data_IF_757537334285
#
_entry.id   IF_757537334285
#
_cell.length_a   1.000
_cell.length_b   1.000
_cell.length_c   1.000
_cell.angle_alpha   90.00
_cell.angle_beta   90.00
_cell.angle_gamma   90.00
#
_symmetry.space_group_name_H-M   'P 1'
#
loop_
_entity.id
_entity.type
_entity.pdbx_description
1 polymer ?
#
# COMPACT_ATOMS: atom_id res chain seq x y z
N UNK A 1 -25.61 10.01 20.46
CA UNK A 1 -25.15 9.41 19.50
C UNK A 1 -23.97 10.60 18.63
N UNK A 2 -22.98 9.35 18.82
CA UNK A 2 -21.34 10.39 18.20
C UNK A 2 -21.86 10.55 17.01
N UNK A 3 -21.23 11.87 17.07
CA UNK A 3 -21.66 12.52 15.58
C UNK A 3 -20.07 12.69 15.31
N UNK A 4 -19.46 11.92 14.11
CA UNK A 4 -18.00 12.24 13.35
C UNK A 4 -18.06 13.61 12.73
N UNK A 5 -17.47 14.36 13.19
CA UNK A 5 -17.06 15.73 13.21
C UNK A 5 -16.80 15.57 11.50
N UNK A 6 -17.93 16.51 10.37
CA UNK A 6 -17.88 16.23 8.75
C UNK A 6 -16.76 17.33 9.20
N UNK A 7 -15.53 17.11 8.60
CA UNK A 7 -14.45 17.59 8.29
C UNK A 7 -14.38 18.26 6.85
N UNK A 8 -15.17 19.14 7.24
CA UNK A 8 -15.18 20.00 5.46
C UNK A 8 -14.36 20.37 4.73
N UNK A 9 -13.71 18.69 3.90
CA UNK A 9 -12.21 19.07 3.29
C UNK A 9 -12.88 20.75 2.55
N UNK A 10 -12.23 21.43 2.41
CA UNK A 10 -11.91 22.57 1.59
C UNK A 10 -11.57 21.68 0.22
N UNK A 11 -12.42 21.65 -0.22
CA UNK A 11 -12.09 21.09 -2.14
C UNK A 11 -11.92 22.49 -2.27
N UNK A 12 -10.79 22.98 -2.97
CA UNK A 12 -10.64 24.48 -3.46
C UNK A 12 -10.06 23.77 -4.64
N UNK A 13 -11.12 24.38 -6.29
CA UNK A 13 -10.28 24.05 -7.94
C UNK A 13 -8.86 24.35 -7.71
N UNK A 14 -8.36 24.98 -6.87
CA UNK A 14 -6.73 24.90 -6.52
C UNK A 14 -5.94 23.83 -6.02
N UNK A 15 -6.25 22.96 -5.21
CA UNK A 15 -5.93 21.71 -4.07
C UNK A 15 -6.47 20.65 -5.42
N UNK A 16 -7.28 20.81 -5.52
CA UNK A 16 -7.78 19.85 -7.27
C UNK A 16 -6.91 19.43 -8.36
N UNK A 17 -6.52 20.62 -8.91
CA UNK A 17 -5.30 21.24 -10.05
C UNK A 17 -3.98 20.72 -9.36
N UNK A 18 -3.38 20.97 -8.18
CA UNK A 18 -2.07 20.70 -7.47
C UNK A 18 -2.52 19.13 -7.47
N UNK A 19 -3.23 18.35 -7.36
CA UNK A 19 -3.19 17.02 -7.49
C UNK A 19 -3.26 16.38 -8.58
N UNK A 20 -3.90 16.70 -9.39
CA UNK A 20 -3.87 16.63 -11.17
C UNK A 20 -2.58 16.77 -11.96
N UNK A 21 -1.66 18.01 -11.44
CA UNK A 21 -0.55 18.46 -11.74
C UNK A 21 0.32 17.21 -11.34
N UNK A 22 0.17 16.72 -9.98
CA UNK A 22 1.14 15.83 -9.44
C UNK A 22 1.09 14.62 -10.18
N UNK A 23 0.12 14.12 -10.25
CA UNK A 23 -0.38 12.80 -11.23
C UNK A 23 -0.22 12.89 -12.67
N UNK A 24 -0.13 13.95 -13.36
CA UNK A 24 0.26 13.87 -14.56
C UNK A 24 1.97 13.71 -14.51
N UNK A 25 2.24 14.92 -13.39
CA UNK A 25 3.71 14.45 -13.63
C UNK A 25 4.51 13.32 -13.36
N UNK A 26 3.78 12.74 -12.40
CA UNK A 26 3.94 11.29 -11.93
C UNK A 26 3.58 9.73 -13.63
N UNK A 27 2.44 10.44 -14.22
CA UNK A 27 2.62 9.79 -15.47
C UNK A 27 3.43 9.65 -16.05
N UNK A 28 3.80 11.06 -16.88
CA UNK A 28 4.85 11.52 -17.89
C UNK A 28 6.55 10.76 -17.60
N UNK A 29 6.76 11.11 -15.41
CA UNK A 29 7.78 10.43 -15.62
C UNK A 29 7.82 8.89 -15.23
N UNK A 30 6.54 7.93 -15.21
CA UNK A 30 6.53 6.31 -15.49
C UNK A 30 6.72 6.27 -16.65
N UNK A 31 5.97 6.62 -17.43
CA UNK A 31 5.81 7.24 -19.23
C UNK A 31 7.29 6.69 -19.73
N UNK A 32 8.39 7.92 -18.87
CA UNK A 32 9.90 8.74 -19.77
C UNK A 32 10.37 6.89 -19.26
N UNK A 33 9.90 6.69 -17.95
CA UNK A 33 10.89 5.30 -17.53
C UNK A 33 10.58 4.20 -18.19
N UNK A 34 9.56 3.84 -18.79
CA UNK A 34 8.79 2.67 -20.05
C UNK A 34 9.90 2.83 -20.63
N UNK A 35 8.98 3.96 -21.55
CA UNK A 35 10.16 4.20 -22.91
C UNK A 35 11.61 3.76 -22.75
N UNK A 36 12.27 4.44 -21.45
CA UNK A 36 13.59 3.51 -21.63
C UNK A 36 14.23 2.02 -21.38
N UNK A 37 13.07 1.44 -20.13
CA UNK A 37 12.88 0.32 -20.23
C UNK A 37 11.98 -0.68 -21.56
N UNK A 38 11.30 -0.29 -22.18
CA UNK A 38 11.08 -0.72 -23.23
C UNK A 38 12.07 -0.96 -24.50
N UNK A 39 12.82 -0.03 -24.84
CA UNK A 39 13.83 -0.25 -25.76
C UNK A 39 15.78 -0.29 -24.78
N UNK A 40 15.71 -0.84 -24.05
CA UNK A 40 16.83 -0.47 -23.43
C UNK A 40 17.70 -2.06 -23.89
N UNK A 41 17.17 -2.99 -24.21
CA UNK A 41 17.88 -3.76 -24.74
C UNK A 41 18.58 -3.49 -26.51
N UNK A 42 18.08 -2.68 -27.01
CA UNK A 42 17.92 -1.93 -28.17
C UNK A 42 19.33 -1.34 -28.04
N UNK A 43 19.38 -0.74 -26.74
CA UNK A 43 20.70 0.27 -27.06
C UNK A 43 22.39 -0.38 -26.90
N UNK A 44 23.17 -0.23 -27.34
CA UNK A 44 24.75 -0.10 -27.04
C UNK A 44 24.94 -0.73 -25.58
N UNK A 45 25.45 -1.70 -25.01
CA UNK A 45 25.90 -2.43 -23.97
C UNK A 45 26.75 -0.58 -23.67
N UNK A 46 27.94 0.30 -24.26
CA UNK A 46 28.12 0.88 -23.42
C UNK A 46 27.57 2.33 -23.09
N UNK A 47 26.26 2.41 -24.03
CA UNK A 47 25.27 3.97 -23.74
C UNK A 47 24.06 3.20 -22.81
N UNK A 48 24.35 1.91 -22.38
CA UNK A 48 23.16 1.40 -20.94
C UNK A 48 23.91 1.47 -19.53
N UNK A 49 25.34 1.62 -19.62
CA UNK A 49 26.21 1.83 -18.29
C UNK A 49 26.45 3.45 -18.71
N UNK A 50 26.47 4.29 -19.85
CA UNK A 50 26.75 5.69 -19.82
C UNK A 50 25.20 6.42 -19.09
N UNK A 51 24.17 6.01 -19.26
CA UNK A 51 23.24 6.73 -19.02
C UNK A 51 22.74 7.31 -17.37
N UNK A 52 22.79 5.79 -16.76
CA UNK A 52 22.50 6.08 -15.06
C UNK A 52 23.62 7.07 -14.68
N UNK A 53 25.08 6.51 -15.14
CA UNK A 53 26.31 6.95 -14.36
C UNK A 53 25.83 8.57 -14.86
N UNK A 54 25.91 8.98 -16.20
CA UNK A 54 25.92 10.49 -16.35
C UNK A 54 24.42 11.35 -15.69
N UNK A 55 23.29 10.41 -15.29
CA UNK A 55 22.53 11.16 -14.68
C UNK A 55 22.81 11.09 -13.09
N UNK A 56 23.61 10.27 -12.55
CA UNK A 56 23.96 10.60 -11.58
C UNK A 56 24.92 11.75 -11.16
N UNK A 57 25.92 11.70 -12.06
CA UNK A 57 26.59 13.27 -12.21
C UNK A 57 25.82 14.21 -12.12
N UNK A 58 25.05 14.33 -13.20
CA UNK A 58 24.47 15.45 -13.57
C UNK A 58 23.62 15.88 -12.14
N UNK A 59 22.61 15.15 -12.00
CA UNK A 59 22.28 15.55 -10.51
C UNK A 59 22.42 15.72 -9.52
N UNK A 60 23.86 15.31 -9.48
CA UNK A 60 24.98 16.01 -8.15
C UNK A 60 25.36 16.87 -8.45
N UNK A 61 25.99 17.31 -9.98
CA UNK A 61 26.50 18.64 -9.67
C UNK A 61 25.31 20.19 -9.84
N UNK A 62 24.01 19.36 -10.34
CA UNK A 62 22.80 20.56 -10.06
C UNK A 62 22.83 20.58 -8.36
N UNK A 63 22.89 19.21 -7.99
CA UNK A 63 22.52 19.66 -6.40
C UNK A 63 23.29 20.82 -6.02
N UNK A 64 24.78 20.98 -6.30
CA UNK A 64 25.91 21.69 -6.13
C UNK A 64 25.76 23.50 -6.29
N UNK A 65 24.80 23.74 -7.49
CA UNK A 65 24.30 25.05 -7.97
C UNK A 65 22.79 25.18 -7.03
N UNK A 66 21.71 24.56 -6.80
CA UNK A 66 20.74 24.90 -6.73
C UNK A 66 20.46 24.46 -4.73
N UNK A 67 21.41 25.10 -4.69
CA UNK A 67 21.86 24.98 -3.00
C UNK A 67 20.81 26.00 -2.22
N UNK A 68 20.18 26.98 -2.80
CA UNK A 68 19.03 27.95 -2.60
C UNK A 68 17.68 27.05 -2.30
N UNK A 69 17.77 26.09 -2.80
CA UNK A 69 16.54 25.23 -3.08
C UNK A 69 16.06 24.26 -2.05
N UNK A 70 16.62 24.07 -0.65
CA UNK A 70 16.65 22.33 0.17
C UNK A 70 15.51 21.27 -0.71
N UNK A 71 14.03 21.94 -1.31
CA UNK A 71 13.37 20.55 -1.69
C UNK A 71 13.91 20.17 -2.95
N UNK A 72 14.69 20.72 -4.13
CA UNK A 72 15.17 20.62 -5.44
C UNK A 72 16.29 19.51 -4.90
N UNK A 73 17.17 20.27 -4.03
CA UNK A 73 18.36 19.29 -3.46
C UNK A 73 18.09 18.13 -2.85
N UNK A 74 17.27 18.02 -2.23
CA UNK A 74 16.60 16.69 -1.31
C UNK A 74 15.98 15.82 -2.79
N UNK A 75 15.53 16.15 -3.44
CA UNK A 75 15.20 15.25 -5.14
C UNK A 75 16.07 15.00 -5.73
N UNK A 76 17.05 15.73 -5.78
CA UNK A 76 18.42 15.37 -6.60
C UNK A 76 19.48 14.69 -5.91
N UNK A 77 19.23 14.39 -4.81
CA UNK A 77 20.33 13.46 -3.81
C UNK A 77 19.80 12.33 -3.81
N UNK A 78 18.07 12.05 -3.94
CA UNK A 78 17.13 10.83 -4.05
C UNK A 78 17.50 10.20 -4.99
N UNK A 79 17.39 11.15 -6.75
CA UNK A 79 17.63 10.54 -7.76
C UNK A 79 19.02 9.84 -7.75
N UNK A 80 19.94 10.78 -7.34
CA UNK A 80 21.84 9.88 -6.95
C UNK A 80 21.69 8.88 -7.00
N UNK A 81 20.65 8.33 -4.99
CA UNK A 81 20.65 7.49 -4.64
C UNK A 81 20.07 6.80 -5.60
N UNK A 82 18.96 6.56 -6.46
CA UNK A 82 18.49 6.08 -7.38
C UNK A 82 19.55 5.16 -8.65
N UNK A 83 19.91 6.45 -9.02
CA UNK A 83 21.02 5.74 -10.29
C UNK A 83 22.43 4.91 -9.58
N UNK A 84 22.81 5.73 -8.51
CA UNK A 84 23.51 4.26 -7.69
C UNK A 84 23.36 3.04 -7.66
N UNK A 85 21.80 2.49 -7.33
CA UNK A 85 21.25 1.13 -7.65
C UNK A 85 21.00 1.12 -9.15
N UNK A 86 20.48 1.96 -9.91
CA UNK A 86 20.30 1.33 -11.19
C UNK A 86 21.40 1.16 -12.27
N UNK A 87 22.85 2.04 -11.44
CA UNK A 87 24.40 1.54 -12.12
C UNK A 87 24.33 0.15 -11.43
N UNK A 88 24.62 -0.11 -10.48
CA UNK A 88 24.65 -1.66 -10.65
C UNK A 88 24.03 -2.84 -10.68
N UNK A 89 22.99 -2.49 -10.94
CA UNK A 89 22.09 -3.01 -11.68
C UNK A 89 22.51 -3.64 -13.47
N UNK A 90 23.07 -2.36 -13.77
CA UNK A 90 23.29 -2.70 -15.34
C UNK A 90 24.70 -3.44 -15.46
N UNK A 91 25.52 -2.91 -14.50
CA UNK A 91 26.64 -3.60 -14.07
C UNK A 91 26.17 -5.15 -14.10
N UNK A 92 25.59 -5.62 -13.12
CA UNK A 92 25.28 -7.12 -12.86
C UNK A 92 24.64 -7.65 -14.34
N UNK A 93 23.72 -6.85 -15.08
CA UNK A 93 23.14 -7.60 -16.55
C UNK A 93 24.10 -7.50 -17.02
N UNK A 94 24.90 -6.50 -17.11
CA UNK A 94 25.72 -6.73 -19.08
C UNK A 94 26.94 -7.61 -18.69
N UNK A 95 27.52 -7.56 -17.58
CA UNK A 95 29.08 -8.34 -17.02
C UNK A 95 28.52 -9.85 -16.75
N UNK A 96 26.98 -10.30 -16.53
CA UNK A 96 26.32 -11.41 -16.28
C UNK A 96 27.57 -11.79 -14.78
N UNK A 97 27.57 -11.13 -13.54
CA UNK A 97 28.50 -11.58 -12.39
C UNK A 97 27.56 -12.56 -12.10
N UNK A 98 26.85 -12.84 -12.14
CA UNK A 98 26.15 -13.86 -11.29
C UNK A 98 25.79 -14.29 -9.72
N UNK A 99 26.18 -12.95 -9.44
CA UNK A 99 26.44 -12.50 -7.89
C UNK A 99 24.53 -12.52 -7.44
N UNK A 100 24.46 -13.09 -5.95
CA UNK A 100 22.50 -13.00 -5.88
C UNK A 100 22.14 -11.74 -6.04
N UNK A 101 20.56 -11.83 -6.03
CA UNK A 101 20.30 -10.31 -5.79
C UNK A 101 20.26 -9.58 -4.20
N UNK A 102 20.70 -10.44 -3.26
CA UNK A 102 21.29 -9.65 -1.92
C UNK A 102 22.01 -8.66 -1.81
N UNK A 103 23.29 -9.31 -2.76
CA UNK A 103 24.72 -8.79 -2.53
C UNK A 103 24.39 -7.49 -3.89
N UNK A 104 23.58 -7.14 -4.32
CA UNK A 104 23.24 -6.06 -4.88
C UNK A 104 22.42 -5.07 -4.04
N UNK A 105 21.32 -5.46 -3.41
CA UNK A 105 20.74 -4.12 -2.62
C UNK A 105 21.56 -4.25 -1.39
N UNK A 106 22.70 -4.80 -0.82
CA UNK A 106 23.88 -4.63 -0.02
C UNK A 106 24.64 -3.59 -0.43
N UNK A 107 25.12 -4.03 -1.42
CA UNK A 107 26.26 -3.46 -2.05
C UNK A 107 25.23 -1.30 -2.41
N UNK A 108 24.49 -1.55 -2.49
CA UNK A 108 23.58 0.13 -2.98
C UNK A 108 23.16 0.44 -1.60
N UNK A 109 22.62 -0.41 -0.38
CA UNK A 109 22.84 0.04 0.76
C UNK A 109 24.40 0.85 1.57
N UNK A 110 25.15 0.34 1.12
CA UNK A 110 26.92 0.77 1.54
C UNK A 110 27.31 1.75 1.07
N UNK A 111 26.93 2.01 -0.26
CA UNK A 111 27.33 3.00 -1.05
C UNK A 111 26.31 4.47 -0.71
N UNK A 112 24.92 4.44 -0.47
CA UNK A 112 24.08 5.24 0.06
C UNK A 112 24.90 5.93 1.53
N UNK A 113 25.72 5.45 2.27
CA UNK A 113 26.19 5.57 3.71
C UNK A 113 26.93 7.28 3.27
N UNK A 114 27.48 7.19 2.64
CA UNK A 114 28.35 9.03 2.15
C UNK A 114 27.46 9.86 2.35
N UNK A 115 26.39 9.58 1.31
CA UNK A 115 24.96 10.70 1.02
C UNK A 115 24.07 11.04 2.24
N UNK A 116 24.54 10.54 3.34
CA UNK A 116 23.85 10.74 4.55
C UNK A 116 24.36 11.74 5.74
N UNK A 117 25.65 12.39 4.90
CA UNK A 117 26.29 13.31 5.57
C UNK A 117 25.39 14.72 5.41
N UNK A 118 24.74 14.98 4.71
CA UNK A 118 23.43 15.92 4.59
C UNK A 118 22.63 15.32 5.01
N UNK A 119 21.59 15.39 5.89
CA UNK A 119 20.38 15.13 6.08
C UNK A 119 19.54 15.02 4.73
N UNK A 120 19.05 13.92 4.61
CA UNK A 120 18.03 13.71 3.16
C UNK A 120 17.36 12.52 3.41
N UNK A 121 16.05 12.95 3.54
CA UNK A 121 14.65 12.26 3.79
C UNK A 121 14.90 11.32 2.27
N UNK A 122 14.94 11.71 1.50
CA UNK A 122 14.69 10.59 0.19
C UNK A 122 15.55 9.62 0.45
N UNK A 123 17.35 9.89 0.29
CA UNK A 123 18.35 8.96 0.84
C UNK A 123 18.37 8.08 1.93
N UNK A 124 18.08 8.53 3.01
CA UNK A 124 17.72 7.96 4.02
C UNK A 124 16.41 6.63 3.87
N UNK A 125 15.28 7.01 3.28
CA UNK A 125 14.14 6.14 2.74
C UNK A 125 15.01 4.96 1.87
N UNK A 126 15.83 5.48 1.21
CA UNK A 126 16.33 4.63 0.37
C UNK A 126 17.02 3.42 0.87
N UNK A 127 17.64 3.90 1.62
CA UNK A 127 18.62 3.13 2.32
C UNK A 127 17.92 2.05 3.41
N UNK A 128 17.04 2.69 3.71
CA UNK A 128 15.84 1.62 4.89
C UNK A 128 15.61 0.43 3.91
N UNK A 129 15.26 1.10 2.79
CA UNK A 129 14.36 -0.16 1.81
C UNK A 129 15.40 -1.16 1.68
N UNK A 130 16.91 -0.45 0.58
CA UNK A 130 17.46 -1.26 -0.38
C UNK A 130 18.16 -2.11 1.33
N UNK A 131 18.23 -1.71 2.57
CA UNK A 131 18.63 -2.47 3.51
C UNK A 131 17.89 -3.63 3.62
N UNK A 132 16.55 -3.50 4.18
CA UNK A 132 15.37 -3.87 4.55
C UNK A 132 15.62 -5.40 3.37
N UNK A 133 15.74 -4.84 1.70
CA UNK A 133 15.58 -6.10 0.73
C UNK A 133 16.80 -6.49 0.78
N UNK A 134 17.77 -6.08 1.39
CA UNK A 134 19.15 -7.20 0.97
C UNK A 134 19.02 -8.41 2.55
N UNK A 135 18.58 -7.62 3.63
CA UNK A 135 18.64 -8.78 4.55
C UNK A 135 17.14 -9.88 4.24
N UNK A 136 15.91 -9.32 3.96
CA UNK A 136 15.14 -10.08 3.32
C UNK A 136 15.63 -11.00 1.78
N UNK A 137 16.14 -11.13 0.89
CA UNK A 137 17.23 -11.25 -0.18
C UNK A 137 18.10 -12.13 0.71
N UNK A 138 18.64 -12.51 1.34
CA UNK A 138 19.86 -12.72 2.36
C UNK A 138 19.25 -14.37 2.78
N UNK A 139 18.54 -13.89 3.62
CA UNK A 139 17.41 -15.40 4.14
C UNK A 139 16.56 -15.91 2.83
N UNK A 140 15.75 -15.48 1.91
CA UNK A 140 15.84 -16.05 0.75
C UNK A 140 16.21 -17.34 -0.08
N UNK A 141 17.39 -16.10 -0.62
CA UNK A 141 19.05 -17.09 -1.34
C UNK A 141 19.47 -18.10 -0.79
N UNK A 142 19.95 -17.81 0.73
CA UNK A 142 20.54 -18.71 1.78
C UNK A 142 20.21 -19.77 2.25
N UNK A 143 20.73 -20.55 2.34
CA UNK A 143 20.44 -21.75 3.13
C UNK A 143 19.50 -21.05 5.07
N UNK A 144 20.24 -20.40 5.16
CA UNK A 144 19.66 -19.58 6.62
C UNK A 144 18.28 -19.83 6.50
N UNK A 145 17.70 -19.13 5.57
CA UNK A 145 15.81 -18.99 5.46
C UNK A 145 15.53 -20.05 6.02
N UNK A 146 16.06 -21.36 5.15
CA UNK A 146 15.12 -22.68 5.29
C UNK A 146 15.19 -23.52 6.48
N UNK A 147 16.79 -23.23 7.34
CA UNK A 147 17.35 -23.78 8.11
C UNK A 147 16.80 -23.02 9.79
N UNK A 148 16.84 -21.84 9.38
CA UNK A 148 16.24 -21.04 10.78
C UNK A 148 15.52 -20.02 10.26
N UNK A 149 13.67 -20.47 10.32
CA UNK A 149 12.98 -19.78 9.60
C UNK A 149 12.60 -18.37 11.09
N UNK A 150 12.73 -18.98 12.01
CA UNK A 150 12.13 -18.04 13.49
C UNK A 150 13.37 -17.32 13.65
N UNK A 151 14.77 -17.45 13.43
CA UNK A 151 16.05 -15.88 12.89
C UNK A 151 15.55 -15.27 12.03
N UNK A 152 15.16 -15.81 10.80
CA UNK A 152 14.53 -15.00 9.36
C UNK A 152 13.40 -14.06 10.35
N UNK A 153 12.55 -14.15 10.99
CA UNK A 153 11.31 -13.30 11.72
C UNK A 153 12.19 -12.15 12.17
N UNK A 154 12.81 -12.71 13.23
CA UNK A 154 13.48 -12.18 14.59
C UNK A 154 14.29 -10.93 13.80
N UNK A 155 15.02 -11.51 13.09
CA UNK A 155 15.95 -10.47 11.86
C UNK A 155 15.36 -9.12 11.43
N UNK A 156 14.56 -9.71 10.74
CA UNK A 156 13.65 -8.62 9.75
C UNK A 156 12.49 -7.85 10.87
N UNK A 157 11.85 -8.12 12.01
CA UNK A 157 11.35 -7.42 12.78
C UNK A 157 12.68 -6.25 13.38
N UNK A 158 13.62 -7.01 14.16
CA UNK A 158 14.26 -6.00 14.97
C UNK A 158 15.28 -5.41 14.10
N UNK A 159 15.72 -5.87 13.02
CA UNK A 159 15.93 -4.45 11.56
C UNK A 159 14.92 -3.49 11.40
N UNK A 160 14.17 -3.88 11.05
CA UNK A 160 12.57 -2.77 11.46
C UNK A 160 12.47 -1.53 12.91
N UNK A 161 12.72 -2.65 13.30
CA UNK A 161 12.48 -1.85 14.86
C UNK A 161 13.75 -0.37 14.85
N UNK A 162 14.64 -1.15 14.27
CA UNK A 162 16.05 0.03 14.59
C UNK A 162 15.67 1.21 13.19
N UNK A 163 15.53 0.48 12.07
CA UNK A 163 15.44 1.38 11.33
C UNK A 163 13.92 2.39 11.72
N UNK A 164 12.92 2.16 12.45
CA UNK A 164 11.81 2.59 12.93
C UNK A 164 12.14 3.59 13.90
N UNK A 165 13.45 3.18 14.95
CA UNK A 165 14.01 3.87 15.70
C UNK A 165 15.06 5.20 15.65
N UNK A 166 15.70 4.89 14.28
CA UNK A 166 16.45 6.24 13.59
C UNK A 166 15.64 7.14 13.10
N UNK A 167 14.61 6.33 12.49
CA UNK A 167 13.66 7.39 11.69
C UNK A 167 12.85 8.22 12.71
N UNK A 168 12.26 7.69 13.69
CA UNK A 168 11.61 8.71 14.76
C UNK A 168 12.49 9.61 15.67
N UNK A 169 13.74 9.28 15.50
CA UNK A 169 15.11 10.48 15.88
C UNK A 169 15.27 11.39 15.06
N UNK A 170 15.62 11.11 13.90
CA UNK A 170 16.37 11.88 12.72
C UNK A 170 15.07 12.58 11.54
N UNK A 171 14.22 11.75 11.48
CA UNK A 171 13.09 11.75 10.45
C UNK A 171 11.42 11.74 11.21
N UNK A 172 11.19 12.13 11.90
CA UNK A 172 9.88 12.23 12.44
C UNK A 172 8.70 12.32 11.54
N UNK A 173 9.07 12.71 10.39
CA UNK A 173 7.86 12.88 9.24
C UNK A 173 7.34 11.10 8.67
N UNK A 174 8.69 10.81 8.48
CA UNK A 174 8.79 9.51 8.22
C UNK A 174 8.30 8.63 8.71
N UNK A 175 8.13 8.51 9.90
CA UNK A 175 7.65 7.60 11.27
C UNK A 175 6.23 6.76 10.80
N UNK A 176 5.32 7.60 10.50
CA UNK A 176 4.38 6.80 10.29
C UNK A 176 4.18 5.63 8.86
N UNK A 177 5.24 6.07 7.70
CA UNK A 177 5.57 4.98 7.03
C UNK A 177 6.07 3.69 7.62
N UNK A 178 7.56 3.98 8.24
CA UNK A 178 7.55 3.08 9.35
C UNK A 178 7.22 2.02 9.65
N UNK A 179 6.13 2.48 10.47
CA UNK A 179 5.29 2.16 11.20
C UNK A 179 4.16 0.99 10.20
N UNK A 180 4.16 1.96 9.22
CA UNK A 180 2.92 1.01 8.08
C UNK A 180 3.55 -0.12 8.10
N UNK A 181 4.83 -0.27 7.50
CA UNK A 181 5.89 -1.07 7.04
C UNK A 181 5.67 -1.96 8.01
N UNK A 182 6.02 -1.57 9.07
CA UNK A 182 6.14 -2.64 10.45
C UNK A 182 4.85 -3.18 10.46
N UNK A 183 3.63 -2.66 10.53
CA UNK A 183 2.75 -3.39 10.35
C UNK A 183 2.14 -4.40 9.67
N UNK A 184 2.99 -4.01 8.34
CA UNK A 184 2.37 -5.00 7.49
C UNK A 184 3.38 -6.32 7.27
N UNK A 185 4.68 -6.53 7.89
CA UNK A 185 5.46 -7.30 8.22
C UNK A 185 4.89 -8.19 9.51
N UNK A 186 4.44 -7.31 10.44
CA UNK A 186 3.60 -7.99 11.65
C UNK A 186 2.48 -8.73 11.40
N UNK A 187 1.63 -8.30 10.40
CA UNK A 187 0.23 -8.94 9.63
C UNK A 187 1.15 -9.87 8.56
N UNK A 188 2.14 -9.73 8.17
CA UNK A 188 2.52 -11.28 6.86
C UNK A 188 2.63 -12.27 7.97
N UNK A 189 3.97 -11.92 9.04
CA UNK A 189 3.98 -12.93 9.80
C UNK A 189 3.02 -13.75 10.56
N UNK A 190 1.87 -12.97 11.11
CA UNK A 190 0.82 -13.83 11.34
C UNK A 190 0.37 -14.65 10.66
N UNK A 191 -0.08 -13.94 9.27
CA UNK A 191 -0.96 -15.07 8.33
C UNK A 191 0.11 -16.53 8.15
N UNK A 192 1.73 -16.28 7.81
CA UNK A 192 2.52 -17.50 7.75
C UNK A 192 1.96 -18.36 8.85
N UNK A 193 1.56 -17.75 10.33
CA UNK A 193 1.41 -18.59 11.61
C UNK A 193 0.17 -19.75 11.22
N UNK A 194 -0.92 -18.58 10.70
CA UNK A 194 -2.09 -18.72 10.55
C UNK A 194 -3.00 -20.14 9.30
N UNK A 195 -1.87 -19.62 8.16
CA UNK A 195 -2.17 -20.64 6.89
C UNK A 195 -1.18 -21.29 6.67
N UNK A 196 0.01 -21.31 6.97
CA UNK A 196 1.42 -21.87 6.37
C UNK A 196 1.75 -23.10 7.43
N UNK A 197 1.67 -23.40 8.71
CA UNK A 197 1.47 -23.94 9.77
C UNK A 197 3.22 -23.52 10.47
N UNK A 198 3.06 -22.42 10.34
CA UNK A 198 4.71 -21.86 11.10
C UNK A 198 4.48 -21.77 12.69
N UNK A 199 5.74 -21.64 13.31
CA UNK A 199 6.04 -21.21 14.70
C UNK A 199 4.75 -20.72 15.00
N UNK A 200 4.18 -20.89 16.33
CA UNK A 200 3.55 -19.92 16.98
C UNK A 200 4.28 -18.58 17.33
N UNK A 201 5.82 -18.52 17.72
CA UNK A 201 6.53 -17.11 17.40
C UNK A 201 6.42 -16.34 16.92
N UNK A 202 5.93 -16.71 15.54
CA UNK A 202 5.51 -15.62 14.45
C UNK A 202 4.05 -14.69 14.93
N UNK A 203 3.15 -15.77 15.37
CA UNK A 203 1.79 -14.76 15.63
C UNK A 203 2.05 -13.82 17.08
N UNK A 204 2.76 -14.71 18.18
CA UNK A 204 3.34 -13.60 19.41
C UNK A 204 3.77 -12.56 19.33
N UNK A 205 4.97 -12.50 18.47
CA UNK A 205 6.03 -11.39 18.87
C UNK A 205 5.36 -10.41 17.83
N UNK A 206 4.97 -10.35 16.87
CA UNK A 206 4.21 -10.07 15.94
C UNK A 206 2.89 -8.78 16.50
N UNK A 207 1.91 -9.73 17.16
CA UNK A 207 1.31 -9.50 18.20
C UNK A 207 1.29 -8.68 19.61
N UNK A 208 2.53 -8.85 19.94
CA UNK A 208 2.71 -7.92 21.05
C UNK A 208 3.55 -7.07 20.58
N UNK A 209 4.62 -6.60 19.68
CA UNK A 209 4.66 -5.51 18.82
C UNK A 209 4.03 -4.57 18.53
N UNK A 210 2.79 -5.14 17.98
CA UNK A 210 1.68 -3.87 17.49
C UNK A 210 0.90 -3.39 18.64
N UNK A 211 0.98 -4.40 19.68
CA UNK A 211 0.10 -3.85 20.94
C UNK A 211 1.00 -3.23 21.55
N UNK A 212 2.49 -3.06 22.20
CA UNK A 212 3.02 -1.98 22.39
C UNK A 212 3.18 -0.97 21.42
N UNK A 213 3.15 -0.70 20.39
CA UNK A 213 3.33 0.34 19.20
C UNK A 213 2.34 1.13 19.18
N UNK A 214 0.85 0.63 19.76
CA UNK A 214 -0.39 1.09 19.77
C UNK A 214 -0.33 1.90 21.29
N UNK A 215 0.02 1.24 22.14
CA UNK A 215 -0.04 1.40 23.66
C UNK A 215 0.60 2.63 23.97
N UNK A 216 2.08 2.56 23.04
CA UNK A 216 3.24 3.57 22.88
C UNK A 216 3.03 5.30 22.25
N UNK A 217 1.96 4.91 21.13
CA UNK A 217 1.35 6.15 20.28
C UNK A 217 0.40 6.77 21.02
N UNK A 218 -0.43 5.31 21.25
CA UNK A 218 -1.47 6.45 22.50
C UNK A 218 -1.17 7.09 23.52
N UNK A 219 -0.34 6.75 24.27
CA UNK A 219 0.17 7.51 25.50
C UNK A 219 0.96 8.84 24.92
N UNK A 220 1.45 8.75 24.29
CA UNK A 220 2.00 10.22 23.32
C UNK A 220 1.36 10.90 22.38
N UNK A 221 -0.12 10.11 22.75
CA UNK A 221 -0.64 11.20 21.75
C UNK A 221 -1.11 11.57 20.69
N UNK A 222 -0.23 10.28 19.89
CA UNK A 222 0.36 10.23 18.73
C UNK A 222 -0.74 9.90 17.61
N UNK A 223 -1.91 10.60 17.02
CA UNK A 223 -3.64 9.98 16.89
C UNK A 223 -3.35 9.40 15.09
N UNK A 224 -2.23 9.51 14.28
CA UNK A 224 -1.95 8.34 13.16
C UNK A 224 -1.44 7.35 13.62
N UNK A 225 -0.22 7.48 14.17
CA UNK A 225 0.50 6.28 14.63
C UNK A 225 -0.86 5.24 15.29
N UNK A 226 -1.36 5.79 16.10
CA UNK A 226 -2.53 5.01 16.76
C UNK A 226 -3.03 4.58 16.46
N UNK A 227 -3.64 5.16 15.29
CA UNK A 227 -4.73 4.67 14.40
C UNK A 227 -3.94 3.61 13.47
N UNK A 228 -3.27 3.86 12.77
CA UNK A 228 -2.06 2.84 11.79
C UNK A 228 -2.09 1.40 12.89
N UNK A 229 -1.69 1.65 14.23
CA UNK A 229 -1.32 0.24 14.95
C UNK A 229 -2.45 -0.44 15.03
N UNK A 230 -3.47 0.27 15.68
CA UNK A 230 -4.79 -0.42 15.57
C UNK A 230 -5.31 -0.93 14.24
N UNK A 231 -5.49 -0.42 13.12
CA UNK A 231 -5.77 -0.85 11.89
C UNK A 231 -4.67 -2.25 11.94
N UNK A 232 -3.60 -2.44 12.12
CA UNK A 232 -3.07 -3.38 12.02
C UNK A 232 -3.17 -4.45 12.92
N UNK A 233 -3.83 -4.02 14.01
CA UNK A 233 -3.84 -4.96 15.55
C UNK A 233 -5.77 -5.50 14.76
N UNK A 234 -6.16 -4.84 13.73
CA UNK A 234 -7.47 -5.56 13.58
C UNK A 234 -7.38 -5.94 12.52
N UNK A 235 -6.81 -6.05 11.62
CA UNK A 235 -6.62 -6.91 10.64
C UNK A 235 -6.14 -8.19 11.10
N UNK A 236 -4.87 -8.34 11.99
CA UNK A 236 -4.54 -9.21 12.30
C UNK A 236 -5.86 -10.31 13.53
N UNK A 237 -6.38 -9.82 14.24
CA UNK A 237 -7.62 -10.02 14.59
C UNK A 237 -8.98 -11.02 13.91
N UNK A 238 -8.99 -9.82 12.39
CA UNK A 238 -10.20 -10.43 11.45
C UNK A 238 -9.40 -11.53 11.39
N UNK A 239 -8.00 -12.04 10.87
CA UNK A 239 -7.21 -13.32 9.95
C UNK A 239 -7.69 -14.70 11.02
N UNK A 240 -7.26 -14.22 12.81
CA UNK A 240 -7.71 -15.06 13.15
C UNK A 240 -9.54 -15.58 13.20
N UNK A 241 -10.36 -14.46 13.08
CA UNK A 241 -11.62 -15.00 13.00
C UNK A 241 -12.21 -15.70 12.07
N UNK A 242 -11.90 -15.34 10.38
CA UNK A 242 -11.36 -15.65 9.52
C UNK A 242 -11.39 -17.06 9.50
N UNK A 243 -9.97 -17.54 10.01
CA UNK A 243 -9.88 -19.03 10.46
C UNK A 243 -10.71 -19.65 11.44
N UNK A 244 -11.01 -18.93 12.56
CA UNK A 244 -12.03 -19.51 13.15
C UNK A 244 -13.41 -20.16 12.53
N UNK A 245 -13.72 -19.14 11.92
CA UNK A 245 -15.16 -19.14 10.87
C UNK A 245 -15.13 -19.77 9.73
N UNK A 246 -14.36 -20.14 9.21
CA UNK A 246 -14.34 -21.40 8.09
C UNK A 246 -13.97 -22.52 8.55
N UNK A 247 -13.24 -23.29 9.99
CA UNK A 247 -12.82 -24.05 10.00
C UNK A 247 -14.29 -24.46 11.23
N UNK A 248 -15.13 -23.53 11.75
CA UNK A 248 -16.43 -24.09 12.00
C UNK A 248 -17.13 -24.34 10.61
N UNK A 249 -17.44 -23.59 9.64
CA UNK A 249 -18.68 -23.83 8.96
C UNK A 249 -18.59 -24.57 8.07
N UNK A 250 -17.08 -25.04 7.79
CA UNK A 250 -16.65 -26.15 6.80
C UNK A 250 -17.40 -26.82 5.22
N UNK A 251 -18.68 -26.35 4.82
CA UNK A 251 -18.85 -26.54 3.63
C UNK A 251 -20.33 -25.40 3.43
N UNK A 252 -20.46 -24.37 3.97
CA UNK A 252 -21.48 -23.83 3.65
C UNK A 252 -21.07 -22.32 3.08
N UNK A 253 -20.24 -22.17 2.29
CA UNK A 253 -19.50 -20.83 1.36
C UNK A 253 -20.25 -19.45 2.03
N UNK A 254 -21.66 -19.71 1.88
CA UNK A 254 -22.48 -18.64 1.57
C UNK A 254 -22.77 -18.00 3.10
N UNK A 255 -22.80 -18.83 4.08
CA UNK A 255 -23.07 -18.58 5.20
C UNK A 255 -22.23 -17.81 5.92
N UNK A 256 -20.31 -18.80 5.87
CA UNK A 256 -19.22 -18.33 6.42
C UNK A 256 -19.03 -17.12 5.68
N UNK A 257 -19.16 -16.84 4.28
CA UNK A 257 -18.77 -15.38 3.99
C UNK A 257 -19.35 -14.13 4.66
N UNK A 258 -20.94 -14.37 4.72
CA UNK A 258 -21.95 -13.95 5.26
C UNK A 258 -21.54 -13.46 6.92
N UNK A 259 -21.31 -14.04 7.57
CA UNK A 259 -20.45 -14.48 9.37
C UNK A 259 -19.21 -13.79 9.28
N UNK A 260 -18.37 -14.39 8.49
CA UNK A 260 -17.23 -13.17 8.19
C UNK A 260 -17.23 -11.52 8.01
N UNK A 261 -18.16 -11.39 7.02
CA UNK A 261 -18.35 -9.52 6.66
C UNK A 261 -18.93 -9.07 7.70
N UNK A 262 -19.96 -9.87 8.49
CA UNK A 262 -20.76 -9.43 9.74
C UNK A 262 -19.63 -8.79 10.74
N UNK A 263 -19.25 -9.55 10.79
CA UNK A 263 -18.19 -10.00 12.38
C UNK A 263 -16.76 -8.66 11.89
N UNK A 264 -16.02 -8.69 10.51
CA UNK A 264 -15.29 -7.69 10.30
C UNK A 264 -15.84 -6.61 10.24
N UNK A 265 -17.03 -6.10 10.26
CA UNK A 265 -17.82 -4.84 9.93
C UNK A 265 -18.07 -4.25 11.27
N UNK A 266 -18.34 -5.20 12.37
CA UNK A 266 -18.82 -5.07 13.83
C UNK A 266 -17.57 -4.67 14.46
N UNK A 267 -16.19 -5.17 14.49
CA UNK A 267 -14.93 -5.56 14.89
C UNK A 267 -14.58 -3.85 14.47
N UNK A 268 -14.20 -3.69 13.48
CA UNK A 268 -13.95 -2.22 12.89
C UNK A 268 -14.37 -1.42 13.41
N UNK A 269 -16.14 -1.16 13.22
CA UNK A 269 -16.97 -0.41 14.25
C UNK A 269 -16.60 0.00 15.54
N UNK A 270 -16.23 -1.34 16.45
CA UNK A 270 -16.06 -0.95 17.41
C UNK A 270 -14.11 -0.82 17.84
N UNK A 271 -13.72 -0.58 17.23
CA UNK A 271 -12.35 -0.28 17.18
C UNK A 271 -12.09 1.17 16.99
N UNK A 272 -13.19 1.38 15.94
CA UNK A 272 -13.16 3.21 15.60
C UNK A 272 -13.98 3.98 16.56
N UNK A 273 -14.73 3.29 17.23
CA UNK A 273 -15.36 3.52 18.86
C UNK A 273 -14.84 3.77 19.61
N UNK A 274 -13.61 3.02 19.88
CA UNK A 274 -12.76 3.02 20.71
C UNK A 274 -11.99 4.19 20.75
N UNK A 275 -11.45 4.45 19.43
CA UNK A 275 -10.64 5.56 18.89
C UNK A 275 -11.47 6.80 19.19
N UNK A 276 -12.34 7.36 19.08
CA UNK A 276 -12.94 8.26 19.53
C UNK A 276 -13.40 8.38 20.89
N UNK A 277 -13.82 7.21 21.73
CA UNK A 277 -13.94 7.58 22.85
C UNK A 277 -12.47 8.14 23.67
N UNK A 278 -11.41 7.18 23.20
CA UNK A 278 -9.70 7.65 23.89
C UNK A 278 -9.27 8.72 23.09
N UNK A 279 -9.31 9.27 21.95
CA UNK A 279 -8.54 10.13 21.14
C UNK A 279 -9.83 10.77 20.75
N UNK A 280 -10.56 11.60 21.17
CA UNK A 280 -11.66 12.79 20.94
C UNK A 280 -10.65 13.78 19.81
N UNK A 281 -12.05 13.93 18.99
CA UNK A 281 -11.66 14.91 17.50
C UNK A 281 -10.12 14.69 16.45
N UNK A 282 -9.97 13.54 16.73
CA UNK A 282 -8.85 12.98 15.54
C UNK A 282 -9.68 13.01 14.40
N UNK A 283 -8.93 13.60 13.24
CA UNK A 283 -9.58 13.14 11.67
C UNK A 283 -8.92 11.57 11.37
N UNK A 284 -7.98 11.15 12.22
CA UNK A 284 -7.61 9.76 11.33
C UNK A 284 -8.20 8.82 12.31
N UNK A 285 -9.51 9.11 13.05
CA UNK A 285 -10.02 7.34 14.07
C UNK A 285 -11.40 7.28 13.05
N UNK A 286 -10.81 7.82 12.13
CA UNK A 286 -12.41 7.19 10.66
C UNK A 286 -11.44 6.07 9.70
N UNK A 287 -9.85 6.13 9.80
CA UNK A 287 -8.66 5.23 9.24
C UNK A 287 -9.24 3.86 9.58
N UNK A 288 -9.99 2.95 10.56
CA UNK A 288 -10.15 1.60 11.10
C UNK A 288 -11.91 1.24 10.05
N UNK A 289 -12.29 2.70 10.52
CA UNK A 289 -13.60 2.60 9.60
C UNK A 289 -13.52 1.94 8.25
N UNK A 290 -12.64 3.02 8.04
CA UNK A 290 -12.39 2.89 5.82
C UNK A 290 -11.69 1.39 5.22
N UNK A 291 -11.02 0.99 6.62
CA UNK A 291 -10.30 0.10 6.05
C UNK A 291 -11.36 -1.00 6.16
N UNK A 292 -12.27 -1.01 7.35
CA UNK A 292 -12.77 -2.59 7.75
C UNK A 292 -14.39 -2.49 6.49
N UNK A 293 -14.46 -1.05 6.39
CA UNK A 293 -15.56 -0.75 5.12
C UNK A 293 -14.97 -2.32 4.11
N UNK A 294 -13.84 -1.61 3.67
CA UNK A 294 -12.56 -2.00 2.25
C UNK A 294 -13.23 -3.48 2.52
N UNK A 295 -12.39 -4.08 3.45
CA UNK A 295 -12.68 -5.81 3.98
C UNK A 295 -13.70 -5.86 3.85
N UNK A 296 -14.66 -5.48 5.11
CA UNK A 296 -15.86 -6.30 4.74
C UNK A 296 -16.61 -6.21 3.68
N UNK A 297 -16.56 -4.82 2.39
CA UNK A 297 -16.78 -4.79 1.20
C UNK A 297 -16.47 -5.81 0.19
N UNK A 298 -14.93 -6.04 0.13
CA UNK A 298 -14.39 -7.15 -0.71
C UNK A 298 -15.67 -8.56 -0.09
N UNK A 299 -15.22 -8.82 1.34
CA UNK A 299 -16.37 -10.46 1.52
C UNK A 299 -17.54 -10.44 0.67
N UNK A 300 -18.10 -9.07 0.92
CA UNK A 300 -19.67 -9.20 0.39
C UNK A 300 -19.65 -9.12 -0.93
N UNK A 301 -19.04 -8.66 -1.48
CA UNK A 301 -18.55 -8.65 -2.94
C UNK A 301 -18.91 -10.12 -3.81
N UNK A 302 -17.87 -10.60 -2.66
CA UNK A 302 -17.35 -12.24 -2.98
C UNK A 302 -18.57 -13.35 -2.89
N UNK A 303 -19.61 -12.29 -1.95
CA UNK A 303 -20.79 -12.78 -1.56
C UNK A 303 -22.05 -12.98 -2.54
N UNK A 304 -22.25 -11.57 -2.74
CA UNK A 304 -23.14 -11.11 -3.79
C UNK A 304 -22.79 -12.22 -5.18
N UNK A 305 -21.49 -12.12 -6.00
CA UNK A 305 -20.70 -12.75 -6.99
C UNK A 305 -21.21 -14.61 -6.67
N UNK A 306 -20.94 -15.07 -6.02
CA UNK A 306 -21.34 -15.78 -5.73
C UNK A 306 -23.08 -16.53 -5.85
N UNK A 307 -24.08 -15.58 -5.09
CA UNK A 307 -25.34 -15.59 -4.94
C UNK A 307 -25.94 -15.34 -6.23
N UNK A 308 -26.06 -14.07 -7.46
CA UNK A 308 -26.72 -13.79 -7.84
C UNK A 308 -25.80 -13.57 -9.51
N UNK A 309 -25.08 -13.94 -9.07
CA UNK A 309 -24.13 -14.57 -10.60
C UNK A 309 -24.72 -13.21 -11.72
N UNK A 310 -25.27 -13.66 -13.10
CA UNK A 310 -25.66 -12.53 -14.34
C UNK A 310 -26.08 -11.48 -13.61
N UNK A 311 -26.96 -11.35 -12.14
CA UNK A 311 -27.76 -10.13 -11.99
C UNK A 311 -26.48 -9.40 -10.75
N UNK A 312 -25.65 -9.62 -10.58
CA UNK A 312 -24.26 -8.57 -10.05
C UNK A 312 -24.03 -6.96 -10.44
N UNK A 313 -24.10 -6.87 -12.00
CA UNK A 313 -23.83 -5.57 -12.03
C UNK A 313 -25.16 -4.73 -11.68
N UNK A 314 -27.00 -5.44 -12.39
CA UNK A 314 -28.01 -5.02 -11.25
C UNK A 314 -27.59 -4.06 -10.34
N UNK A 315 -27.44 -5.33 -9.21
CA UNK A 315 -26.87 -5.11 -7.64
C UNK A 315 -25.60 -4.15 -7.10
N UNK A 316 -24.60 -4.39 -8.24
CA UNK A 316 -23.67 -3.88 -8.08
C UNK A 316 -24.45 -1.70 -7.90
N UNK A 317 -24.79 -1.92 -9.12
CA UNK A 317 -25.41 -0.26 -9.56
C UNK A 317 -26.14 -0.24 -8.35
N UNK A 318 -27.35 -0.88 -8.06
CA UNK A 318 -28.28 -0.22 -6.96
C UNK A 318 -27.64 0.18 -5.62
N UNK A 319 -26.42 -1.26 -5.26
CA UNK A 319 -25.54 -1.13 -4.03
C UNK A 319 -25.05 0.32 -3.89
N UNK A 320 -24.26 1.15 -5.27
CA UNK A 320 -23.84 2.13 -5.14
C UNK A 320 -24.95 3.33 -4.98
N UNK A 321 -25.97 3.51 -5.43
CA UNK A 321 -26.97 4.39 -5.19
C UNK A 321 -27.09 4.75 -4.29
N UNK A 322 -27.31 3.45 -3.56
CA UNK A 322 -27.95 3.09 -2.09
C UNK A 322 -27.11 3.85 -1.10
N UNK A 323 -26.03 3.38 -1.52
CA UNK A 323 -24.53 4.24 -0.75
C UNK A 323 -24.22 5.25 -0.96
N UNK A 324 -24.69 6.08 -2.04
CA UNK A 324 -24.30 7.32 -2.62
C UNK A 324 -25.59 8.28 -1.58
N UNK A 325 -26.77 7.46 -1.75
CA UNK A 325 -27.82 8.02 -0.88
C UNK A 325 -27.58 8.17 0.71
N UNK A 326 -27.41 7.21 1.67
CA UNK A 326 -26.91 7.10 2.60
C UNK A 326 -25.87 7.78 3.42
N UNK A 327 -24.57 8.21 2.52
CA UNK A 327 -23.73 9.05 2.66
C UNK A 327 -24.39 10.15 2.76
N UNK A 328 -24.95 10.87 1.83
CA UNK A 328 -25.50 12.29 1.89
C UNK A 328 -26.51 12.54 3.01
N UNK A 329 -27.35 11.10 3.37
CA UNK A 329 -28.51 11.64 4.24
C UNK A 329 -27.96 11.49 6.33
N UNK A 330 -26.80 10.49 6.35
CA UNK A 330 -26.71 10.03 7.54
C UNK A 330 -25.53 10.72 7.58
N UNK A 331 -25.20 10.92 9.53
CA UNK A 331 -24.40 11.20 10.16
C UNK A 331 -23.69 10.58 11.00
N UNK A 332 -25.25 9.43 11.42
CA UNK A 332 -24.20 8.03 11.81
C UNK A 332 -23.12 7.19 11.65
N UNK A 333 -22.00 6.87 12.62
CA UNK A 333 -20.76 6.05 12.72
C UNK A 333 -20.94 4.85 11.54
N UNK A 334 -21.96 4.36 12.54
CA UNK A 334 -22.31 2.78 12.11
C UNK A 334 -22.96 2.71 10.07
N UNK A 335 -23.93 3.70 10.07
CA UNK A 335 -24.44 3.58 8.93
C UNK A 335 -23.59 3.76 7.95
N UNK A 336 -22.57 5.02 7.83
CA UNK A 336 -21.58 5.46 7.31
C UNK A 336 -20.34 4.25 6.89
N UNK A 337 -20.34 3.66 8.12
CA UNK A 337 -19.76 2.35 7.49
C UNK A 337 -20.19 1.21 6.56
N UNK A 338 -21.12 1.32 7.20
CA UNK A 338 -22.35 0.29 5.66
C UNK A 338 -22.71 1.05 4.63
N UNK A 339 -22.71 2.11 4.83
CA UNK A 339 -22.51 2.25 3.41
C UNK A 339 -21.62 2.49 2.51
N UNK A 340 -20.11 2.66 2.84
CA UNK A 340 -18.76 2.57 2.69
C UNK A 340 -18.79 1.12 2.23
N UNK A 341 -18.93 -0.49 3.12
CA UNK A 341 -19.14 -1.48 2.76
C UNK A 341 -19.96 -1.74 0.97
N UNK A 342 -21.84 -1.33 1.30
CA UNK A 342 -21.97 -1.46 0.23
C UNK A 342 -21.18 -0.53 -1.11
N UNK A 343 -20.67 0.58 -1.21
CA UNK A 343 -20.17 1.39 -2.17
C UNK A 343 -19.48 0.38 -2.49
N UNK A 344 -18.36 -0.40 -1.67
CA UNK A 344 -16.82 -0.83 -2.17
C UNK A 344 -17.18 -2.35 -2.76
N UNK A 345 -18.47 -3.30 -2.27
CA UNK A 345 -19.18 -3.99 -2.62
C UNK A 345 -19.74 -4.21 -4.19
N UNK A 346 -21.01 -3.17 -4.10
CA UNK A 346 -21.34 -2.86 -5.79
C UNK A 346 -20.40 -2.25 -6.59
N UNK A 347 -18.98 -1.41 -6.36
CA UNK A 347 -17.85 -1.66 -7.19
C UNK A 347 -17.34 -2.66 -7.62
N UNK A 348 -16.92 -3.26 -7.02
CA UNK A 348 -16.06 -4.81 -7.38
C UNK A 348 -17.57 -5.36 -8.30
N UNK A 349 -18.43 -5.78 -7.73
CA UNK A 349 -19.38 -6.47 -8.91
C UNK A 349 -19.43 -5.69 -9.75
N UNK A 350 -20.02 -4.53 -9.82
CA UNK A 350 -19.88 -4.07 -11.55
C UNK A 350 -18.45 -4.30 -12.34
N UNK A 351 -17.03 -4.24 -11.37
CA UNK A 351 -15.83 -4.28 -11.93
C UNK A 351 -15.85 -5.83 -12.48
N UNK A 352 -16.21 -6.74 -11.84
CA UNK A 352 -16.05 -8.30 -12.07
C UNK A 352 -16.93 -8.36 -13.37
N UNK A 353 -18.15 -8.24 -13.21
CA UNK A 353 -19.05 -8.29 -14.48
C UNK A 353 -18.85 -7.73 -15.73
N UNK A 354 -17.85 -6.55 -15.69
CA UNK A 354 -17.72 -5.56 -16.63
C UNK A 354 -16.15 -6.06 -17.47
N UNK A 355 -15.23 -6.87 -16.79
CA UNK A 355 -14.30 -7.42 -17.34
C UNK A 355 -14.76 -9.16 -17.84
N UNK A 356 -15.51 -9.44 -17.56
CA UNK A 356 -16.51 -11.22 -18.00
C UNK A 356 -16.48 -10.87 -19.25
N UNK A 357 -17.46 -9.72 -19.60
CA UNK A 357 -18.53 -9.19 -20.82
C UNK A 357 -17.21 -9.13 -22.02
N UNK A 358 -16.43 -7.95 -21.33
CA UNK A 358 -15.91 -7.30 -22.63
C UNK A 358 -14.42 -7.64 -22.40
N UNK A 359 -13.85 -8.29 -21.76
CA UNK A 359 -12.73 -9.05 -21.71
C UNK A 359 -11.56 -7.64 -22.05
N UNK A 360 -11.54 -6.80 -21.57
CA UNK A 360 -10.91 -5.10 -21.22
C UNK A 360 -10.74 -4.71 -20.38
N UNK A 361 -9.71 -4.14 -19.93
CA UNK A 361 -9.22 -3.53 -19.02
C UNK A 361 -9.60 -2.32 -18.60
N UNK A 362 -9.61 -1.85 -19.89
CA UNK A 362 -9.94 -0.26 -19.96
C UNK A 362 -11.60 0.37 -19.42
N UNK A 363 -12.11 -0.65 -19.30
CA UNK A 363 -13.88 -0.23 -18.63
C UNK A 363 -13.66 -0.14 -17.48
N UNK A 364 -12.58 -1.53 -16.33
CA UNK A 364 -12.06 -0.93 -15.47
C UNK A 364 -11.89 0.31 -14.97
N UNK A 365 -10.77 0.44 -15.48
CA UNK A 365 -10.19 2.52 -15.32
C UNK A 365 -10.92 3.20 -15.56
N UNK A 366 -11.90 3.20 -16.55
CA UNK A 366 -12.83 3.99 -16.49
C UNK A 366 -13.59 3.95 -15.34
N UNK A 367 -14.20 3.02 -14.91
CA UNK A 367 -15.18 3.07 -13.92
C UNK A 367 -14.18 3.01 -12.51
N UNK A 368 -13.58 2.74 -12.27
CA UNK A 368 -12.73 3.39 -10.85
C UNK A 368 -12.28 5.23 -10.79
N UNK A 369 -12.50 5.46 -12.21
CA UNK A 369 -12.49 7.17 -12.40
C UNK A 369 -13.93 7.59 -12.23
N UNK A 370 -14.78 7.06 -12.31
CA UNK A 370 -16.23 7.49 -12.26
C UNK A 370 -16.12 7.38 -10.89
N UNK A 371 -16.07 6.21 -9.99
CA UNK A 371 -16.19 5.66 -8.90
C UNK A 371 -15.13 6.83 -7.75
N UNK A 372 -13.82 7.37 -8.52
CA UNK A 372 -13.11 8.48 -7.66
C UNK A 372 -13.72 9.94 -7.75
N UNK A 373 -14.21 10.14 -8.65
CA UNK A 373 -15.40 11.15 -9.12
C UNK A 373 -16.57 11.03 -8.29
N UNK A 374 -17.07 10.37 -7.87
CA UNK A 374 -18.33 10.28 -7.09
C UNK A 374 -18.12 10.00 -5.34
N UNK A 375 -17.23 9.59 -5.46
CA UNK A 375 -16.73 9.68 -4.19
C UNK A 375 -16.07 11.33 -3.81
N UNK A 376 -15.53 11.62 -4.43
CA UNK A 376 -15.02 13.42 -4.07
C UNK A 376 -16.65 14.02 -3.77
N UNK A 377 -17.26 14.03 -5.32
CA UNK A 377 -18.55 15.05 -5.27
C UNK A 377 -19.10 14.42 -4.06
N UNK A 378 -18.85 13.33 -3.16
CA UNK A 378 -19.70 12.64 -1.76
C UNK A 378 -19.61 13.07 -1.10
N UNK A 379 -18.64 13.92 -0.76
CA UNK A 379 -17.55 14.21 0.27
C UNK A 379 -17.36 13.29 1.47
N UNK A 380 -16.81 11.79 0.76
CA UNK A 380 -16.29 11.08 1.77
C UNK A 380 -15.35 11.39 2.35
N UNK A 381 -15.15 10.66 3.77
CA UNK A 381 -13.99 10.37 4.33
C UNK A 381 -12.06 10.42 3.35
N UNK A 382 -11.62 11.28 3.61
CA UNK A 382 -10.22 11.59 2.85
C UNK A 382 -9.83 10.19 2.64
N UNK A 383 -9.76 9.70 3.69
CA UNK A 383 -8.87 7.96 3.89
C UNK A 383 -9.55 6.97 2.36
N UNK A 384 -10.75 7.30 2.84
CA UNK A 384 -12.09 6.12 1.76
C UNK A 384 -11.53 6.75 0.21
N UNK A 385 -10.98 7.99 -0.19
CA UNK A 385 -10.92 8.49 -1.39
C UNK A 385 -9.63 8.38 -1.82
N UNK A 386 -8.84 8.08 -0.82
CA UNK A 386 -7.01 7.82 -0.97
C UNK A 386 -7.17 6.46 -1.43
N UNK A 387 -7.91 5.80 -0.73
CA UNK A 387 -7.82 3.72 -1.22
C UNK A 387 -8.48 4.13 -2.35
N UNK A 388 -9.59 4.69 -2.84
CA UNK A 388 -10.44 4.58 -4.24
C UNK A 388 -9.00 5.39 -5.72
N UNK A 389 -7.80 5.96 -5.03
CA UNK A 389 -6.81 6.67 -5.88
C UNK A 389 -5.58 5.37 -5.93
N UNK A 390 -5.87 4.48 -4.51
CA UNK A 390 -4.81 3.80 -5.05
C UNK A 390 -5.41 2.67 -5.79
N UNK A 391 -6.70 2.38 -5.99
CA UNK A 391 -7.42 1.12 -6.63
C UNK A 391 -7.17 1.94 -8.00
N UNK A 392 -7.45 3.01 -8.57
CA UNK A 392 -7.17 3.63 -9.30
C UNK A 392 -6.04 3.50 -9.68
N UNK A 393 -5.15 3.69 -9.44
CA UNK A 393 -3.59 3.40 -9.34
C UNK A 393 -3.28 2.08 -10.39
N UNK A 394 -3.10 0.91 -9.07
CA UNK A 394 -3.57 -0.31 -9.42
C UNK A 394 -4.37 -0.60 -11.04
N UNK A 395 -5.50 -0.66 -11.26
CA UNK A 395 -5.88 -0.95 -12.11
C UNK A 395 -5.35 -0.26 -13.15
N UNK A 396 -4.83 0.85 -13.20
CA UNK A 396 -3.77 1.65 -14.33
C UNK A 396 -2.49 1.21 -14.82
N UNK A 397 -2.17 0.23 -13.50
CA UNK A 397 -0.40 -0.44 -13.75
C UNK A 397 -0.78 -1.66 -14.24
N UNK A 398 -2.56 -2.60 -14.08
CA UNK A 398 -2.53 -3.63 -14.45
C UNK A 398 -3.07 -3.42 -16.08
N UNK A 399 -3.57 -2.36 -16.59
CA UNK A 399 -4.11 -1.91 -18.09
C UNK A 399 -2.46 -1.51 -18.60
N UNK A 400 -1.74 -1.30 -18.15
CA UNK A 400 -0.42 -1.19 -18.64
C UNK A 400 0.30 -2.46 -19.01
N UNK A 401 -0.04 -3.49 -18.02
CA UNK A 401 0.60 -4.78 -17.90
C UNK A 401 -0.27 -5.70 -18.97
N UNK A 402 -1.40 -5.38 -18.92
CA UNK A 402 -1.62 -6.54 -20.42
C UNK A 402 -2.37 -5.66 -21.84
N UNK A 403 -2.01 -4.32 -21.95
CA UNK A 403 -1.44 -4.01 -23.19
C UNK A 403 -0.22 -4.25 -23.57
N UNK A 404 0.97 -4.86 -22.90
CA UNK A 404 2.43 -4.82 -22.93
C UNK A 404 2.64 -6.80 -23.44
N UNK A 405 1.41 -7.85 -22.76
CA UNK A 405 1.22 -8.82 -22.77
C UNK A 405 0.75 -9.21 -24.03
N UNK A 406 -0.35 -8.73 -24.57
CA UNK A 406 -1.14 -8.87 -26.21
C UNK A 406 0.21 -7.79 -27.16
N UNK A 407 0.70 -6.98 -26.79
CA UNK A 407 1.87 -6.30 -27.88
C UNK A 407 3.03 -7.23 -28.52
N UNK A 408 3.58 -8.26 -27.14
CA UNK A 408 4.42 -9.04 -27.21
C UNK A 408 4.08 -10.90 -27.81
N UNK A 409 3.22 -11.16 -27.59
CA UNK A 409 2.32 -12.08 -28.68
C UNK A 409 2.10 -11.95 -30.14
N UNK A 410 2.13 -10.74 -30.23
CA UNK A 410 2.04 -9.96 -31.74
C UNK A 410 3.23 -10.20 -32.70
N UNK A 411 4.69 -10.17 -31.96
CA UNK A 411 5.49 -9.92 -32.50
C UNK A 411 6.29 -11.53 -32.67
N UNK A 412 5.54 -12.47 -31.93
CA UNK A 412 5.69 -13.95 -32.14
C UNK A 412 5.58 -14.62 -33.18
N UNK A 413 4.48 -13.86 -33.71
CA UNK A 413 3.66 -14.73 -35.02
C UNK A 413 3.27 -14.06 -36.03
#
# INVERSE_FOLDING_TARGET
MIKIQQYDYPWNAESFIKHLQVFGFTLIAVSMLYLVAANWFMLPQNIQLAIPQLLLLFSAVCSLWLTKHDFLVQCLHSICGLMIGLSLAVIGQIYQTGADSYLLFLFWSVLLLPWLYHPNIGVFFLLCITSQLALFLFFIQTFWGDQYPDLFLISIHAFALIQFYFCNKYYSKLRYLFLLWFAILSVWHMAMYLYADKSILYFTVSFLLLGISLAYYYQNKDQLCSALSAVGLGISFTMIIVKAVTEWFGQNEIFELFFIALIIFAWFAFITYMLIKFIPHSRFNAIPLAVGAWIAGIVFATLMLTFWGNFSLLMGLVFVALAAYLLKAIQSLFLRQFAYCLWVAGQIAVIFYTVDLMNQIIPILFLQLVMLALAYFMRTHWFFVFVQILGLYAAGVACIWDINAHLSWRNIV
#
